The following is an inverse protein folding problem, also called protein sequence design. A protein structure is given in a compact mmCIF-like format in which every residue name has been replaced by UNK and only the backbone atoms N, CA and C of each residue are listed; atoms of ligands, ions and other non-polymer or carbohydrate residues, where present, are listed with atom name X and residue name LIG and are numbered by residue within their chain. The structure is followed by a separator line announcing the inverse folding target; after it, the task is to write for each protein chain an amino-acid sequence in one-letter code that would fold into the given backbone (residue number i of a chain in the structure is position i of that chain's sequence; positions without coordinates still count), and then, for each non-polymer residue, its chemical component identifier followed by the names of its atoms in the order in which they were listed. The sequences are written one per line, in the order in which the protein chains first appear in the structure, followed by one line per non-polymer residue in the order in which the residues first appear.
data_IF_303907045645
#
_entry.id   IF_303907045645
#
_cell.length_a   1.000
_cell.length_b   1.000
_cell.length_c   1.000
_cell.angle_alpha   90.00
_cell.angle_beta   90.00
_cell.angle_gamma   90.00
#
_symmetry.space_group_name_H-M   'P 1'
#
loop_
_entity.id
_entity.type
_entity.pdbx_description
1 polymer ?
#
# COMPACT_ATOMS: atom_id res chain seq x y z
N UNK A 1 34.29 20.58 29.34
CA UNK A 1 32.86 20.36 28.44
C UNK A 1 32.52 19.92 27.10
N UNK A 2 33.01 19.08 26.63
CA UNK A 2 32.79 18.08 25.66
C UNK A 2 31.85 17.07 25.50
N UNK A 3 31.75 16.55 26.81
CA UNK A 3 30.79 15.24 26.72
C UNK A 3 29.57 15.49 26.86
N UNK A 4 28.87 16.52 27.52
CA UNK A 4 27.29 16.47 27.26
C UNK A 4 27.07 16.62 25.64
N UNK A 5 27.41 17.32 25.06
CA UNK A 5 27.17 17.61 23.61
C UNK A 5 27.59 16.32 23.17
N UNK A 6 28.24 15.14 22.99
CA UNK A 6 28.07 13.88 22.57
C UNK A 6 27.01 12.77 22.65
N UNK A 7 26.40 13.20 24.24
CA UNK A 7 25.40 12.49 24.57
C UNK A 7 24.36 13.19 24.28
N UNK A 8 24.06 14.62 24.09
CA UNK A 8 22.92 15.53 23.26
C UNK A 8 22.64 14.96 21.57
N UNK A 9 23.83 14.33 20.87
CA UNK A 9 23.89 13.91 19.62
C UNK A 9 23.76 12.90 19.74
N UNK A 10 24.20 11.26 20.61
CA UNK A 10 23.25 10.32 20.46
C UNK A 10 22.18 10.35 20.59
N UNK A 11 21.56 10.76 22.07
CA UNK A 11 19.94 10.71 22.31
C UNK A 11 19.30 11.15 20.81
N UNK A 12 19.76 12.28 19.98
CA UNK A 12 19.28 12.80 18.96
C UNK A 12 19.29 11.65 17.74
N UNK A 13 20.25 10.58 17.56
CA UNK A 13 20.26 9.78 16.91
C UNK A 13 19.42 8.90 17.03
N UNK A 14 19.17 8.24 18.73
CA UNK A 14 18.24 7.43 18.82
C UNK A 14 17.13 7.85 18.62
N UNK A 15 16.59 9.43 18.99
CA UNK A 15 15.53 9.75 18.73
C UNK A 15 14.80 9.76 17.29
N UNK A 16 15.90 9.90 16.54
CA UNK A 16 15.68 9.90 14.83
C UNK A 16 15.34 8.24 14.38
N UNK A 17 16.38 7.51 14.66
CA UNK A 17 16.20 6.12 14.81
C UNK A 17 15.09 5.73 15.04
N UNK A 18 14.65 5.44 16.58
CA UNK A 18 12.86 5.46 17.05
C UNK A 18 11.56 5.95 16.10
N UNK A 19 12.07 7.40 15.83
CA UNK A 19 10.91 8.09 15.14
C UNK A 19 10.65 7.21 14.16
N UNK A 20 12.05 7.02 12.82
CA UNK A 20 11.88 6.40 11.24
C UNK A 20 11.33 4.99 12.01
N UNK A 21 11.85 4.22 12.81
CA UNK A 21 11.44 2.66 13.49
C UNK A 21 9.68 2.81 13.32
N UNK A 22 9.34 3.79 13.93
CA UNK A 22 7.66 3.72 14.46
C UNK A 22 6.86 4.62 13.27
N UNK A 23 7.86 4.94 12.14
CA UNK A 23 6.99 5.61 11.00
C UNK A 23 5.74 4.15 10.91
N UNK A 24 4.66 4.71 11.34
CA UNK A 24 3.41 3.35 10.82
C UNK A 24 3.09 3.36 9.64
N UNK A 25 2.97 2.38 8.79
CA UNK A 25 2.40 2.80 7.30
C UNK A 25 1.30 2.97 6.95
N UNK A 26 0.81 4.13 6.96
CA UNK A 26 -0.26 4.61 6.74
C UNK A 26 -1.02 5.19 5.71
N UNK A 27 -2.40 5.36 5.55
CA UNK A 27 -3.08 5.39 4.19
C UNK A 27 -2.78 7.05 3.73
N UNK A 28 -3.08 7.11 2.52
CA UNK A 28 -2.94 8.70 2.22
C UNK A 28 -4.16 9.31 2.64
N UNK A 29 -4.13 10.67 2.87
CA UNK A 29 -4.85 11.61 3.37
C UNK A 29 -6.40 11.26 2.34
N UNK A 30 -7.62 11.11 3.19
CA UNK A 30 -8.97 11.11 2.71
C UNK A 30 -9.41 9.30 2.15
N UNK A 31 -8.43 8.40 2.42
CA UNK A 31 -9.18 6.79 2.49
C UNK A 31 -9.59 6.82 3.92
N UNK A 32 -10.25 6.04 4.04
CA UNK A 32 -11.04 5.39 5.11
C UNK A 32 -10.61 3.91 5.17
N UNK A 33 -9.66 3.89 6.13
CA UNK A 33 -9.52 2.37 6.41
C UNK A 33 -10.81 1.21 6.60
N UNK A 34 -10.66 0.10 5.78
CA UNK A 34 -11.83 -0.98 6.16
C UNK A 34 -11.63 -1.76 7.18
N UNK A 35 -11.99 -1.64 7.72
CA UNK A 35 -12.31 -2.70 9.36
C UNK A 35 -13.07 -3.59 9.12
N UNK A 36 -12.80 -5.18 9.16
CA UNK A 36 -14.03 -6.42 9.21
C UNK A 36 -14.58 -5.91 10.66
N UNK A 37 -15.68 -5.65 10.04
CA UNK A 37 -17.05 -5.37 11.55
C UNK A 37 -17.42 -7.06 11.24
N UNK A 38 -17.78 -7.71 10.46
CA UNK A 38 -18.00 -9.45 10.66
C UNK A 38 -17.27 -10.45 9.24
N UNK A 39 -17.75 -11.68 9.30
CA UNK A 39 -17.05 -12.23 8.33
C UNK A 39 -17.56 -11.96 7.14
N UNK A 40 -18.55 -11.39 6.67
CA UNK A 40 -18.97 -11.10 5.49
C UNK A 40 -17.77 -9.84 4.66
N UNK A 41 -17.99 -8.78 5.45
CA UNK A 41 -17.18 -7.29 5.24
C UNK A 41 -15.41 -8.13 5.14
N UNK A 42 -15.34 -9.00 5.92
CA UNK A 42 -13.62 -9.47 5.77
C UNK A 42 -13.58 -9.95 4.23
N UNK A 43 -14.66 -11.31 3.82
CA UNK A 43 -14.27 -11.52 2.77
C UNK A 43 -14.84 -10.17 1.05
N UNK A 44 -15.49 -9.23 1.61
CA UNK A 44 -15.37 -8.22 0.62
C UNK A 44 -13.83 -7.15 0.69
N UNK A 45 -13.33 -7.32 1.42
CA UNK A 45 -11.97 -6.77 2.32
C UNK A 45 -11.18 -7.60 1.00
N UNK A 46 -11.13 -8.61 1.74
CA UNK A 46 -9.71 -9.30 0.71
C UNK A 46 -10.45 -9.72 -0.64
N UNK A 47 -11.35 -9.42 -1.54
CA UNK A 47 -11.49 -9.79 -2.50
C UNK A 47 -11.03 -8.35 -2.92
N UNK A 48 -11.43 -6.97 -2.40
CA UNK A 48 -10.43 -6.08 -2.86
C UNK A 48 -9.28 -5.83 -2.90
N UNK A 49 -8.29 -6.51 -1.81
CA UNK A 49 -6.72 -6.95 -1.43
C UNK A 49 -6.75 -7.58 -3.05
N UNK A 50 -7.39 -8.29 -3.24
CA UNK A 50 -6.73 -9.45 -4.67
C UNK A 50 -7.02 -8.51 -5.58
N UNK A 51 -7.47 -8.07 -5.32
CA UNK A 51 -7.62 -6.45 -6.82
C UNK A 51 -6.73 -5.75 -6.90
N UNK A 52 -5.91 -5.50 -5.32
CA UNK A 52 -5.22 -4.80 -5.34
C UNK A 52 -3.60 -5.37 -5.40
N UNK A 53 -3.66 -6.55 -5.54
CA UNK A 53 -2.68 -7.32 -6.02
C UNK A 53 -2.83 -7.99 -7.36
N UNK A 54 -3.76 -7.87 -8.19
CA UNK A 54 -3.59 -7.63 -9.58
C UNK A 54 -3.44 -6.29 -10.41
N UNK A 55 -3.41 -5.47 -9.43
CA UNK A 55 -2.77 -3.73 -9.76
C UNK A 55 -1.75 -3.58 -9.65
N UNK A 56 -1.30 -4.08 -8.58
CA UNK A 56 0.22 -4.14 -8.22
C UNK A 56 1.32 -4.95 -9.28
N UNK A 57 0.63 -6.02 -9.65
CA UNK A 57 1.24 -7.15 -10.88
C UNK A 57 1.06 -6.47 -12.43
N UNK A 58 -0.14 -6.07 -12.64
CA UNK A 58 -0.10 -5.10 -13.86
C UNK A 58 1.11 -4.13 -13.74
N UNK A 59 1.51 -3.30 -12.55
CA UNK A 59 1.76 -2.27 -12.49
C UNK A 59 3.43 -2.44 -12.72
N UNK A 60 3.88 -3.62 -12.36
CA UNK A 60 5.04 -4.45 -12.68
C UNK A 60 5.44 -4.21 -13.96
N UNK A 61 4.40 -5.06 -14.97
CA UNK A 61 4.49 -4.68 -16.66
C UNK A 61 5.34 -3.37 -17.21
N UNK A 62 6.87 -3.68 -17.79
CA UNK A 62 6.82 -2.50 -18.31
C UNK A 62 6.19 -1.43 -19.35
N UNK A 63 5.57 -2.23 -19.65
CA UNK A 63 4.39 -1.47 -21.00
C UNK A 63 3.33 -0.53 -19.67
N UNK A 64 3.56 -1.02 -19.08
CA UNK A 64 2.59 0.17 -17.55
C UNK A 64 3.54 1.45 -17.21
N UNK A 65 2.62 2.26 -17.41
CA UNK A 65 3.07 3.55 -17.15
C UNK A 65 3.93 4.31 -15.77
N UNK A 66 4.84 3.57 -15.26
CA UNK A 66 5.10 3.82 -13.90
C UNK A 66 6.85 3.57 -13.98
N UNK A 67 6.77 3.69 -12.34
CA UNK A 67 8.27 3.28 -11.56
C UNK A 67 8.73 1.80 -12.01
N UNK A 68 9.01 0.99 -12.55
CA UNK A 68 9.57 -0.36 -12.38
C UNK A 68 9.66 -1.18 -10.95
N UNK A 69 8.40 -1.63 -10.97
CA UNK A 69 7.89 -2.41 -9.21
C UNK A 69 8.49 -3.81 -9.15
N UNK A 70 9.52 -4.14 -7.75
CA UNK A 70 9.79 -5.48 -8.00
C UNK A 70 9.39 -6.60 -8.04
N UNK A 71 9.46 -7.74 -8.00
CA UNK A 71 8.74 -8.79 -7.53
C UNK A 71 8.67 -8.78 -6.36
N UNK A 72 7.48 -9.05 -5.66
CA UNK A 72 7.78 -9.39 -4.32
C UNK A 72 7.31 -10.79 -4.12
N UNK A 73 8.11 -11.06 -2.87
CA UNK A 73 8.23 -12.61 -2.37
C UNK A 73 7.15 -12.28 -0.51
N UNK A 74 6.35 -13.59 -0.98
CA UNK A 74 5.41 -13.83 0.37
C UNK A 74 4.72 -12.62 0.85
N UNK A 75 3.82 -12.20 -0.43
CA UNK A 75 2.82 -11.09 -0.98
C UNK A 75 1.86 -10.87 0.30
N UNK A 76 1.43 -9.92 0.95
CA UNK A 76 0.55 -9.85 1.61
C UNK A 76 -0.05 -8.12 1.66
N UNK A 77 -1.31 -8.34 1.66
CA UNK A 77 -1.78 -6.77 2.53
C UNK A 77 -1.70 -6.20 3.30
N UNK A 78 -1.53 -5.18 4.12
CA UNK A 78 -1.23 -5.08 5.54
C UNK A 78 -2.56 -3.99 5.14
N UNK A 79 -3.16 -3.16 4.68
CA UNK A 79 -4.61 -2.03 4.85
C UNK A 79 -4.77 -2.12 3.35
N UNK A 80 -6.47 -2.20 3.41
CA UNK A 80 -7.19 -1.28 2.38
C UNK A 80 -8.25 -0.13 2.67
N UNK A 81 -7.86 0.27 2.02
CA UNK A 81 -8.84 1.92 2.04
C UNK A 81 -9.56 2.34 1.14
N UNK A 82 -10.83 3.33 1.36
CA UNK A 82 -11.75 3.39 0.52
C UNK A 82 -11.37 5.09 0.66
N UNK A 83 -11.74 5.46 -0.41
CA UNK A 83 -11.47 6.96 -0.86
C UNK A 83 -12.97 7.63 -0.32
N UNK A 84 -12.75 8.38 0.62
CA UNK A 84 -14.07 9.47 1.23
C UNK A 84 -14.33 9.91 0.29
N UNK A 85 -14.91 9.69 -1.01
CA UNK A 85 -16.12 10.18 -1.91
C UNK A 85 -17.47 10.79 -1.34
N UNK A 86 -17.99 12.18 -1.29
CA UNK A 86 -19.34 12.19 -0.55
C UNK A 86 -20.06 11.78 -1.87
N UNK A 87 -19.36 11.89 -3.45
CA UNK A 87 -20.47 11.84 -4.60
C UNK A 87 -21.36 10.62 -4.49
N UNK A 88 -21.81 10.18 -4.34
CA UNK A 88 -23.11 9.11 -4.34
C UNK A 88 -23.57 8.85 -5.94
N UNK A 89 -22.91 9.70 -6.50
CA UNK A 89 -23.11 9.43 -8.34
C UNK A 89 -22.12 8.45 -8.87
N UNK A 90 -21.09 8.41 -8.27
CA UNK A 90 -20.14 7.37 -9.31
C UNK A 90 -20.60 5.74 -8.78
N UNK A 91 -20.88 5.48 -10.21
CA UNK A 91 -20.98 3.76 -10.37
C UNK A 91 -19.12 3.42 -10.19
N UNK A 92 -18.08 4.27 -9.63
CA UNK A 92 -16.64 3.63 -9.81
C UNK A 92 -16.47 4.26 -8.25
N UNK A 93 -15.56 2.82 -7.41
CA UNK A 93 -15.23 3.48 -6.69
C UNK A 93 -13.21 3.39 -6.28
N UNK A 94 -13.06 4.59 -5.48
CA UNK A 94 -11.48 4.44 -5.76
C UNK A 94 -10.88 3.75 -4.20
N UNK A 95 -10.26 2.66 -4.61
CA UNK A 95 -9.54 1.70 -3.23
C UNK A 95 -7.77 2.03 -3.29
N UNK A 96 -7.55 2.13 -2.09
CA UNK A 96 -6.16 2.00 -1.78
C UNK A 96 -5.54 0.62 -1.57
N UNK A 97 -4.60 -0.27 -2.02
CA UNK A 97 -4.37 -1.07 -1.02
C UNK A 97 -2.86 -1.34 -0.62
N UNK A 98 -2.66 -1.66 0.45
CA UNK A 98 -0.75 -1.30 1.03
C UNK A 98 -0.54 -2.78 1.18
N UNK A 99 0.71 -3.26 0.07
CA UNK A 99 0.96 -4.19 -0.41
C UNK A 99 2.28 -4.47 0.27
N UNK A 100 2.69 -5.64 1.20
CA UNK A 100 4.06 -5.77 1.93
C UNK A 100 4.61 -7.27 1.17
N UNK A 101 5.57 -7.09 0.88
CA UNK A 101 6.45 -8.47 0.64
C UNK A 101 8.08 -7.94 0.46
N UNK A 102 8.81 -9.67 0.47
CA UNK A 102 9.97 -9.27 0.35
C UNK A 102 10.14 -9.17 -0.96
N UNK A 103 11.72 -8.64 -1.30
CA UNK A 103 12.79 -8.44 -2.53
C UNK A 103 14.13 -8.84 -1.57
N UNK A 104 14.73 -9.65 -3.47
CA UNK A 104 16.06 -9.47 -3.17
C UNK A 104 16.84 -8.30 -4.08
N UNK A 105 17.26 -7.77 -3.32
CA UNK A 105 18.32 -6.63 -4.12
C UNK A 105 20.11 -7.14 -4.18
N UNK A 106 19.97 -8.04 -5.41
CA UNK A 106 21.24 -8.73 -5.42
C UNK A 106 21.78 -10.05 -4.11
N UNK A 107 22.25 -9.57 -2.92
CA UNK A 107 22.09 -10.42 -2.17
C UNK A 107 21.78 -10.35 -0.71
N UNK A 108 21.13 -9.29 -0.65
CA UNK A 108 20.32 -8.55 0.01
C UNK A 108 18.65 -8.63 0.50
N UNK A 109 17.95 -9.47 1.27
CA UNK A 109 16.82 -9.29 1.31
C UNK A 109 16.31 -8.32 2.04
N UNK A 110 15.28 -7.77 1.49
CA UNK A 110 14.77 -6.19 1.81
C UNK A 110 13.21 -6.43 1.67
N UNK A 111 12.23 -5.76 2.49
CA UNK A 111 10.85 -5.97 2.43
C UNK A 111 10.61 -4.81 1.99
N UNK A 112 9.54 -4.88 1.03
CA UNK A 112 9.26 -3.57 0.26
C UNK A 112 7.78 -3.63 0.52
N UNK A 113 7.18 -2.30 0.79
CA UNK A 113 5.63 -2.28 0.88
C UNK A 113 5.48 -1.06 -0.45
N UNK A 114 4.53 -1.26 -0.47
CA UNK A 114 4.12 -0.46 -2.11
C UNK A 114 2.57 -0.20 -1.50
N UNK A 115 1.89 0.99 -1.94
CA UNK A 115 1.14 1.18 -2.03
C UNK A 115 0.18 1.62 -3.67
N UNK A 116 -0.89 1.18 -3.87
CA UNK A 116 -1.46 1.33 -4.82
C UNK A 116 -3.14 1.38 -5.12
N UNK A 117 -3.39 2.76 -5.66
CA UNK A 117 -4.53 3.31 -5.97
C UNK A 117 -5.10 2.70 -6.99
N UNK A 118 -6.29 2.17 -7.25
CA UNK A 118 -6.76 1.94 -8.46
C UNK A 118 -8.81 2.08 -8.29
N UNK A 119 -9.12 2.29 -9.30
CA UNK A 119 -10.98 2.65 -9.33
C UNK A 119 -11.43 1.25 -9.98
N UNK A 120 -12.19 0.26 -9.20
CA UNK A 120 -13.11 -0.68 -9.76
C UNK A 120 -14.41 -0.08 -10.21
N UNK A 121 -14.73 -0.48 -10.97
CA UNK A 121 -16.02 -0.24 -11.85
C UNK A 121 -16.88 -1.18 -11.22
N UNK A 122 -18.35 -0.62 -11.10
CA UNK A 122 -19.45 -2.04 -10.55
C UNK A 122 -20.31 -1.94 -11.75
N UNK A 123 -20.18 -2.82 -12.67
CA UNK A 123 -21.66 -3.10 -13.76
C UNK A 123 -22.38 -3.38 -13.08
N UNK A 124 -23.84 -3.12 -13.54
CA UNK A 124 -25.15 -3.48 -13.26
C UNK A 124 -25.20 -5.27 -13.96
N UNK A 125 -24.31 -5.79 -14.56
CA UNK A 125 -24.91 -7.30 -14.93
C UNK A 125 -23.81 -8.20 -13.67
N UNK A 126 -24.79 -9.20 -13.18
CA UNK A 126 -24.66 -9.93 -11.99
C UNK A 126 -23.10 -10.58 -11.36
N UNK A 127 -22.02 -9.98 -12.60
CA UNK A 127 -20.60 -11.34 -12.31
C UNK A 127 -19.18 -10.06 -12.96
N UNK A 128 -19.35 -8.98 -12.14
CA UNK A 128 -17.49 -8.37 -12.54
C UNK A 128 -17.35 -7.39 -12.19
N UNK A 129 -16.62 -7.29 -10.37
CA UNK A 129 -16.14 -6.49 -10.06
C UNK A 129 -14.51 -6.69 -11.51
N UNK A 130 -13.71 -5.05 -11.85
CA UNK A 130 -13.14 -5.23 -12.40
C UNK A 130 -12.49 -4.02 -12.56
N UNK A 131 -11.02 -3.93 -12.44
CA UNK A 131 -10.25 -2.90 -12.21
C UNK A 131 -9.90 -2.10 -13.55
N UNK A 132 -10.14 -0.83 -13.40
CA UNK A 132 -9.54 -0.05 -14.32
C UNK A 132 -8.44 0.18 -14.66
N UNK A 133 -8.00 -0.71 -15.63
CA UNK A 133 -6.51 -0.33 -15.75
C UNK A 133 -5.75 0.60 -15.98
N UNK A 134 -6.40 1.87 -16.26
CA UNK A 134 -5.93 3.87 -16.51
C UNK A 134 -6.04 3.80 -15.58
N UNK A 135 -6.39 3.62 -14.28
CA UNK A 135 -6.67 4.05 -13.30
C UNK A 135 -5.67 3.63 -11.88
N UNK A 136 -5.12 3.07 -12.42
CA UNK A 136 -4.05 2.06 -11.34
C UNK A 136 -2.44 2.95 -11.43
N UNK A 137 -2.59 2.96 -9.92
CA UNK A 137 -0.67 4.15 -9.65
C UNK A 137 -0.49 3.63 -8.38
N UNK A 138 0.57 3.49 -8.46
CA UNK A 138 1.57 3.67 -7.63
C UNK A 138 1.98 4.44 -6.82
N UNK A 139 1.81 4.99 -5.62
CA UNK A 139 1.77 6.20 -4.81
C UNK A 139 2.79 6.37 -4.45
N UNK A 140 3.36 5.19 -3.83
CA UNK A 140 4.32 5.14 -3.00
C UNK A 140 5.48 3.65 -2.68
N UNK A 141 6.95 3.35 -2.80
CA UNK A 141 7.42 2.34 -2.68
C UNK A 141 8.63 2.78 -1.50
N UNK A 142 8.41 1.43 -0.57
CA UNK A 142 9.24 1.74 0.60
C UNK A 142 9.56 0.73 0.65
N UNK A 143 11.85 0.77 1.23
CA UNK A 143 12.02 -0.23 1.23
C UNK A 143 12.53 -0.19 2.79
N UNK A 144 12.36 -1.83 3.22
CA UNK A 144 13.26 -1.61 4.42
C UNK A 144 14.07 -3.14 5.14
N UNK A 145 15.13 -2.39 5.75
CA UNK A 145 15.73 -3.73 6.31
C UNK A 145 15.20 -4.81 6.97
N UNK A 146 15.12 -6.43 7.05
CA UNK A 146 14.69 -7.17 7.68
C UNK A 146 15.45 -7.45 9.46
#
# INVERSE_FOLDING_TARGET
MASSRFLLLLLLGLLVFAATAAAEISLPNHYILLKPFDDHDEKIIAGIANFGYQAYDYAQNSLARGLFLPQLIDKHWIAVGLLSDLSRKSLARRFCVIVKGDVFTGQIRVTAVARIKFQLHFSLSLAGWDINKRSIKVDKIEYHHI
#
